data_IF_458700861778
#
_entry.id   IF_458700861778
#
_cell.length_a   1.000
_cell.length_b   1.000
_cell.length_c   1.000
_cell.angle_alpha   90.00
_cell.angle_beta   90.00
_cell.angle_gamma   90.00
#
_symmetry.space_group_name_H-M   'P 1'
#
loop_
_entity.id
_entity.type
_entity.pdbx_description
1 polymer ?
#
# COMPACT_ATOMS: atom_id res chain seq x y z
N UNK A 1 -1.62 -8.63 19.95
CA UNK A 1 -2.86 -7.91 20.85
C UNK A 1 -3.10 -6.36 20.31
N UNK A 2 -2.33 -5.81 20.06
CA UNK A 2 -2.27 -4.19 19.42
C UNK A 2 -3.17 -3.66 18.08
N UNK A 3 -2.88 -4.44 17.25
CA UNK A 3 -3.41 -4.24 15.97
C UNK A 3 -4.43 -4.74 15.98
N UNK A 4 -5.15 -5.52 16.24
CA UNK A 4 -7.01 -5.79 16.78
C UNK A 4 -7.43 -4.47 17.19
N UNK A 5 -7.16 -3.76 18.15
CA UNK A 5 -7.83 -2.68 18.56
C UNK A 5 -7.37 -1.23 18.49
N UNK A 6 -6.69 -1.35 17.80
CA UNK A 6 -6.55 -0.41 16.95
C UNK A 6 -7.24 -0.13 15.46
N UNK A 7 -7.71 -1.30 14.82
CA UNK A 7 -8.67 -1.54 13.49
C UNK A 7 -9.72 -1.23 14.20
N UNK A 8 -10.34 -0.98 15.29
CA UNK A 8 -11.83 -1.33 15.57
C UNK A 8 -12.25 0.15 16.09
N UNK A 9 -10.69 1.05 16.24
CA UNK A 9 -11.08 2.33 16.61
C UNK A 9 -10.71 3.33 15.65
N UNK A 10 -10.97 2.99 13.99
CA UNK A 10 -11.48 3.70 13.16
C UNK A 10 -11.65 2.76 12.20
N UNK A 11 -12.86 2.46 11.54
CA UNK A 11 -13.33 1.54 10.76
C UNK A 11 -13.02 2.29 9.71
N UNK A 12 -13.24 3.60 9.66
CA UNK A 12 -13.24 4.53 8.02
C UNK A 12 -11.70 4.36 7.84
N UNK A 13 -10.81 4.20 8.39
CA UNK A 13 -9.37 4.63 7.89
C UNK A 13 -8.89 3.06 7.56
N UNK A 14 -9.39 2.21 8.06
CA UNK A 14 -8.82 0.43 7.77
C UNK A 14 -9.77 0.29 6.68
N UNK A 15 -11.49 0.84 6.33
CA UNK A 15 -11.80 0.42 4.71
C UNK A 15 -10.98 1.54 3.77
N UNK A 16 -10.66 2.67 3.96
CA UNK A 16 -9.77 3.42 3.19
C UNK A 16 -8.67 2.69 2.64
N UNK A 17 -8.08 2.19 3.85
CA UNK A 17 -6.86 1.49 3.01
C UNK A 17 -6.73 0.23 2.37
N UNK A 18 -8.14 -0.91 2.43
CA UNK A 18 -8.38 -1.57 1.72
C UNK A 18 -9.10 -1.71 0.74
N UNK A 19 -9.64 -0.62 0.23
CA UNK A 19 -10.92 0.05 -1.08
C UNK A 19 -9.60 -0.08 -1.84
N UNK A 20 -10.28 -0.11 -3.20
CA UNK A 20 -9.69 -0.29 -4.57
C UNK A 20 -9.64 1.18 -4.68
N UNK A 21 -8.63 1.42 -5.79
CA UNK A 21 -8.69 2.77 -6.37
C UNK A 21 -8.25 2.98 -7.35
N UNK A 22 -8.62 3.39 -8.58
CA UNK A 22 -8.03 3.75 -9.72
C UNK A 22 -6.33 4.17 -9.66
N UNK A 23 -5.39 3.60 -10.43
CA UNK A 23 -3.74 4.17 -10.27
C UNK A 23 -3.43 4.79 -11.51
N UNK A 24 -2.96 5.90 -10.91
CA UNK A 24 -2.32 6.85 -12.18
C UNK A 24 -1.72 6.01 -13.40
N UNK A 25 -1.03 6.36 -14.68
CA UNK A 25 -0.59 5.74 -15.69
C UNK A 25 0.52 4.94 -15.31
N UNK A 26 1.33 5.94 -14.41
CA UNK A 26 2.96 5.60 -14.33
C UNK A 26 2.99 4.68 -13.24
N UNK A 27 1.95 4.57 -12.38
CA UNK A 27 1.68 3.57 -11.14
C UNK A 27 1.38 2.45 -11.96
N UNK A 28 0.42 2.32 -12.72
CA UNK A 28 -0.24 1.58 -13.45
C UNK A 28 0.55 0.40 -14.27
N UNK A 29 2.08 1.20 -14.98
CA UNK A 29 3.00 0.24 -15.40
C UNK A 29 4.28 0.02 -14.54
N UNK A 30 4.04 0.35 -13.49
CA UNK A 30 4.92 -0.15 -12.62
C UNK A 30 3.82 -1.19 -11.65
N UNK A 31 2.99 -1.66 -11.13
CA UNK A 31 2.08 -2.56 -10.75
C UNK A 31 1.56 -3.56 -11.65
N UNK A 32 1.41 -3.40 -13.01
CA UNK A 32 0.66 -3.97 -14.01
C UNK A 32 -0.91 -4.08 -13.47
N UNK A 33 -1.40 -3.48 -13.12
CA UNK A 33 -2.38 -3.57 -12.47
C UNK A 33 -3.82 -2.39 -12.80
N UNK A 34 -4.67 -1.94 -13.27
CA UNK A 34 -5.56 -0.72 -13.25
C UNK A 34 -5.80 -0.25 -11.92
N UNK A 35 -6.26 -1.31 -10.69
CA UNK A 35 -6.84 -0.86 -9.61
C UNK A 35 -5.89 -1.64 -8.80
N UNK A 36 -5.82 -0.92 -7.34
CA UNK A 36 -5.29 -1.53 -6.38
C UNK A 36 -5.59 -1.03 -4.98
N UNK A 37 -5.81 -1.65 -3.64
CA UNK A 37 -5.94 -0.84 -2.50
C UNK A 37 -4.84 -0.06 -2.11
N UNK A 38 -4.80 1.03 -1.42
CA UNK A 38 -3.40 1.91 -0.87
C UNK A 38 -2.93 1.00 -0.19
N UNK A 39 -3.20 0.30 0.55
CA UNK A 39 -2.37 -1.11 1.25
C UNK A 39 -1.70 -1.53 0.30
N UNK A 40 -1.96 -2.30 -0.34
CA UNK A 40 -1.47 -3.25 -1.39
C UNK A 40 -0.52 -2.04 -2.16
N UNK A 41 -0.88 -1.14 -2.72
CA UNK A 41 0.26 -0.33 -3.00
C UNK A 41 1.25 0.07 -2.59
N UNK A 42 1.15 0.74 -1.40
CA UNK A 42 2.12 1.01 -0.43
C UNK A 42 3.10 -0.43 -0.34
N UNK A 43 2.51 -1.66 0.20
CA UNK A 43 3.21 -3.06 0.22
C UNK A 43 4.16 -2.82 -0.78
N UNK A 44 4.04 -3.11 -2.31
CA UNK A 44 4.38 -3.43 -3.41
C UNK A 44 5.43 -2.67 -3.53
N UNK A 45 5.21 -1.17 -3.58
CA UNK A 45 6.49 0.32 -3.50
C UNK A 45 6.93 -0.65 -2.49
N UNK A 46 6.85 -0.78 -1.27
CA UNK A 46 8.20 -0.97 -0.42
C UNK A 46 8.79 -2.30 -0.64
N UNK A 47 7.99 -3.24 -0.63
CA UNK A 47 8.75 -4.35 -1.43
C UNK A 47 9.94 -4.21 -2.52
N UNK A 48 9.29 -3.52 -3.45
CA UNK A 48 10.33 -2.97 -4.21
C UNK A 48 11.97 -2.18 -3.62
N UNK A 49 11.22 -1.71 -3.02
CA UNK A 49 12.35 -0.62 -2.67
C UNK A 49 13.39 -1.43 -1.89
N UNK A 50 12.74 -2.60 -0.85
CA UNK A 50 13.51 -3.47 -0.53
C UNK A 50 14.22 -4.21 -1.08
N UNK A 51 13.48 -4.91 -2.37
CA UNK A 51 14.43 -6.18 -3.02
C UNK A 51 14.91 -5.26 -4.51
N UNK A 52 15.40 -4.05 -4.49
CA UNK A 52 16.34 -3.27 -5.27
C UNK A 52 16.79 -2.73 -4.86
N UNK A 53 17.28 -2.56 -2.92
CA UNK A 53 18.29 -1.84 -2.35
C UNK A 53 17.99 -0.35 -2.58
N UNK A 54 17.26 -0.19 -3.19
CA UNK A 54 16.71 1.66 -3.57
C UNK A 54 16.70 2.42 -1.71
N UNK A 55 16.99 1.80 -0.69
CA UNK A 55 16.91 2.05 0.58
C UNK A 55 18.16 3.44 1.06
N UNK A 56 18.12 4.48 1.20
CA UNK A 56 19.19 5.07 1.07
C UNK A 56 19.49 4.63 2.76
N UNK A 57 21.26 4.28 2.93
CA UNK A 57 22.11 3.68 3.70
C UNK A 57 22.83 4.87 4.60
N UNK A 58 21.97 5.37 5.27
CA UNK A 58 23.01 6.24 6.68
C UNK A 58 23.47 5.43 7.33
#
# INVERSE_FOLDING_TARGET
MAAKKAAAESPKRLASLIDLANVPSTLRDFLGQSQISRLGCFIRVWSYIKEQNLQVQF
#
